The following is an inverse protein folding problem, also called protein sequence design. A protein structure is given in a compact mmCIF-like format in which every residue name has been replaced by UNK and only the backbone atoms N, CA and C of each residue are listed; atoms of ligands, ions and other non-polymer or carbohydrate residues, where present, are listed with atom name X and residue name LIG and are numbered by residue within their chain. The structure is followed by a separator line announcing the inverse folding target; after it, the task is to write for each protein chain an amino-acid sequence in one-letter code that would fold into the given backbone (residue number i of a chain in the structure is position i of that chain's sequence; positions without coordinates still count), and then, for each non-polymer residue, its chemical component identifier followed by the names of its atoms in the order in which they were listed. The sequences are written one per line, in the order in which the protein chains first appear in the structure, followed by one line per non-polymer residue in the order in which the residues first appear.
data_IF_117944833523
#
_entry.id   IF_117944833523
#
_cell.length_a   1.000
_cell.length_b   1.000
_cell.length_c   1.000
_cell.angle_alpha   90.00
_cell.angle_beta   90.00
_cell.angle_gamma   90.00
#
_symmetry.space_group_name_H-M   'P 1'
#
loop_
_entity.id
_entity.type
_entity.pdbx_description
1 polymer ?
#
# COMPACT_ATOMS: atom_id res chain seq x y z
N UNK A 1 -61.43 -48.45 -4.28
CA UNK A 1 -60.78 -47.09 -5.15
C UNK A 1 -60.43 -46.56 -4.60
N UNK A 2 -58.97 -46.08 -4.61
CA UNK A 2 -57.62 -45.26 -4.11
C UNK A 2 -58.22 -44.94 -2.63
N UNK A 3 -56.86 -44.81 -2.11
CA UNK A 3 -55.28 -44.43 -2.30
C UNK A 3 -54.05 -44.75 -0.87
N UNK A 4 -53.17 -45.44 -1.78
CA UNK A 4 -52.11 -45.69 -0.50
C UNK A 4 -51.93 -44.72 0.90
N UNK A 5 -51.32 -45.09 1.52
CA UNK A 5 -50.63 -44.44 2.66
C UNK A 5 -49.00 -45.27 3.04
N UNK A 6 -48.65 -43.73 2.52
CA UNK A 6 -47.10 -43.78 2.42
C UNK A 6 -46.74 -43.46 3.86
N UNK A 7 -45.22 -43.93 4.08
CA UNK A 7 -45.15 -43.72 6.14
C UNK A 7 -44.55 -42.12 5.80
N UNK A 8 -45.02 -42.07 7.01
CA UNK A 8 -44.16 -40.52 7.60
C UNK A 8 -43.20 -41.00 8.04
N UNK A 9 -41.71 -40.37 7.46
CA UNK A 9 -41.05 -40.17 8.14
C UNK A 9 -40.73 -38.60 8.87
N UNK A 10 -40.30 -38.95 9.71
CA UNK A 10 -40.09 -37.30 10.33
C UNK A 10 -38.63 -36.74 9.83
N UNK A 11 -38.90 -35.68 9.35
CA UNK A 11 -37.84 -34.56 8.61
C UNK A 11 -37.53 -33.93 9.90
N UNK A 12 -36.03 -33.75 10.54
CA UNK A 12 -35.27 -32.69 11.12
C UNK A 12 -35.60 -31.84 10.34
N UNK A 13 -36.86 -30.63 10.84
CA UNK A 13 -36.64 -29.27 10.38
C UNK A 13 -35.46 -28.13 11.45
N UNK A 14 -34.45 -28.74 10.87
CA UNK A 14 -33.14 -27.73 11.18
C UNK A 14 -33.79 -26.07 10.64
N UNK A 15 -33.86 -25.33 11.69
CA UNK A 15 -34.23 -24.05 11.56
C UNK A 15 -33.04 -23.48 11.26
N UNK A 16 -33.03 -23.41 9.70
CA UNK A 16 -32.07 -22.26 9.01
C UNK A 16 -32.05 -20.83 9.74
N UNK A 17 -31.48 -20.56 10.78
CA UNK A 17 -30.92 -19.24 11.24
C UNK A 17 -30.77 -18.40 9.79
N UNK A 18 -31.45 -17.48 9.48
CA UNK A 18 -31.08 -16.66 8.23
C UNK A 18 -30.24 -15.77 8.78
N UNK A 19 -28.90 -15.90 9.11
CA UNK A 19 -28.30 -14.76 9.54
C UNK A 19 -28.31 -13.59 8.27
N UNK A 20 -29.02 -12.35 8.74
CA UNK A 20 -29.35 -11.09 7.93
C UNK A 20 -27.94 -10.76 7.43
N UNK A 21 -27.64 -10.91 6.18
CA UNK A 21 -26.11 -10.70 6.22
C UNK A 21 -26.17 -8.90 5.88
N UNK A 22 -26.22 -8.08 6.89
CA UNK A 22 -25.68 -6.70 7.42
C UNK A 22 -24.69 -6.11 6.32
N UNK A 23 -25.46 -5.32 5.53
CA UNK A 23 -24.34 -5.18 4.59
C UNK A 23 -23.62 -4.18 5.14
N UNK A 24 -22.21 -3.98 5.01
CA UNK A 24 -21.36 -3.55 5.38
C UNK A 24 -21.07 -2.28 5.33
N UNK A 25 -21.20 -0.73 5.81
CA UNK A 25 -21.38 0.32 5.13
C UNK A 25 -20.31 1.11 6.09
N UNK A 26 -20.18 2.48 5.55
CA UNK A 26 -19.36 3.27 6.06
C UNK A 26 -20.09 4.48 6.12
N UNK A 27 -19.93 5.34 7.19
CA UNK A 27 -20.35 6.51 6.79
C UNK A 27 -19.47 7.77 7.11
N UNK A 28 -19.52 8.84 7.05
CA UNK A 28 -18.69 9.84 6.41
C UNK A 28 -19.36 10.82 7.19
N UNK A 29 -18.01 12.00 7.63
CA UNK A 29 -18.88 13.65 8.69
C UNK A 29 -20.10 13.88 7.94
N UNK A 30 -20.46 13.91 7.30
CA UNK A 30 -21.40 14.59 6.58
C UNK A 30 -23.19 13.87 6.85
N UNK A 31 -23.12 12.28 6.94
CA UNK A 31 -24.13 11.38 7.22
C UNK A 31 -24.02 10.88 5.62
N UNK A 32 -23.44 11.14 4.84
CA UNK A 32 -23.09 10.33 3.91
C UNK A 32 -22.50 8.83 3.99
N UNK A 33 -23.82 7.46 3.88
CA UNK A 33 -23.37 6.00 3.79
C UNK A 33 -22.80 5.48 2.53
N UNK A 34 -22.08 4.68 2.60
CA UNK A 34 -21.33 4.02 1.36
C UNK A 34 -21.11 2.28 1.76
N UNK A 35 -21.98 2.31 0.83
CA UNK A 35 -21.01 0.42 0.63
C UNK A 35 -19.92 0.22 0.94
N UNK A 36 -19.49 -1.04 1.63
CA UNK A 36 -17.76 -1.48 1.42
C UNK A 36 -18.43 -2.81 0.89
N UNK A 37 -17.13 -3.24 0.26
CA UNK A 37 -16.49 -4.68 -0.34
C UNK A 37 -15.49 -5.03 0.12
N UNK A 38 -14.83 -6.51 0.70
CA UNK A 38 -13.62 -6.95 0.88
C UNK A 38 -13.24 -7.56 -0.30
N UNK A 39 -11.90 -7.33 -0.63
CA UNK A 39 -11.44 -8.13 -2.28
C UNK A 39 -10.07 -8.47 -1.41
N UNK A 40 -9.81 -9.47 -1.43
CA UNK A 40 -8.80 -10.28 -0.85
C UNK A 40 -8.41 -10.03 0.90
N UNK A 41 -7.66 -9.53 1.28
CA UNK A 41 -7.18 -8.90 2.50
C UNK A 41 -7.83 -7.44 2.85
N UNK A 42 -8.36 -6.90 1.51
CA UNK A 42 -8.56 -5.24 2.66
C UNK A 42 -10.06 -5.05 2.20
N UNK A 43 -10.29 -3.94 3.13
CA UNK A 43 -11.93 -3.50 2.35
C UNK A 43 -12.06 -2.13 2.55
N UNK A 44 -12.61 -1.86 0.79
CA UNK A 44 -12.69 -0.83 -0.06
C UNK A 44 -14.48 -0.48 0.13
N UNK A 45 -14.24 0.90 0.25
CA UNK A 45 -15.77 1.83 -0.23
C UNK A 45 -15.75 1.22 -1.76
N UNK A 46 -17.24 0.83 -1.88
CA UNK A 46 -17.92 0.59 -3.37
C UNK A 46 -18.40 1.68 -4.25
N UNK A 47 -18.26 2.51 -3.34
CA UNK A 47 -18.44 4.22 -4.20
C UNK A 47 -17.24 5.52 -3.85
N UNK A 48 -16.89 5.97 -4.77
CA UNK A 48 -16.59 7.40 -4.74
C UNK A 48 -17.10 8.15 -3.43
N UNK A 49 -16.04 8.84 -2.33
CA UNK A 49 -16.31 9.79 -1.22
C UNK A 49 -16.66 11.04 -2.15
N UNK A 50 -17.89 11.21 -1.07
CA UNK A 50 -18.89 12.78 -1.67
C UNK A 50 -18.54 13.78 0.21
N UNK A 51 -17.81 13.32 0.56
CA UNK A 51 -17.98 14.41 1.56
C UNK A 51 -17.63 16.03 1.34
N UNK A 52 -17.84 16.73 1.88
CA UNK A 52 -17.67 18.26 1.85
C UNK A 52 -16.42 18.69 3.17
N UNK A 53 -16.34 18.09 3.98
CA UNK A 53 -15.75 18.46 5.51
C UNK A 53 -14.56 17.13 5.38
N UNK A 54 -13.74 17.81 6.39
CA UNK A 54 -12.38 16.79 6.49
C UNK A 54 -13.13 16.40 8.07
N UNK A 55 -12.51 14.92 8.27
CA UNK A 55 -13.16 14.16 9.34
C UNK A 55 -13.10 14.56 10.79
N UNK A 56 -12.28 15.97 10.80
CA UNK A 56 -12.28 16.94 12.08
C UNK A 56 -13.42 17.73 11.77
N UNK A 57 -13.92 17.79 10.83
CA UNK A 57 -15.52 18.82 10.82
C UNK A 57 -14.90 20.12 9.84
N UNK A 58 -13.87 20.16 9.57
CA UNK A 58 -13.20 21.46 8.77
C UNK A 58 -13.90 21.50 7.62
N UNK A 59 -14.59 22.47 6.71
CA UNK A 59 -14.93 22.57 5.48
C UNK A 59 -14.05 22.64 4.71
N UNK A 60 -14.47 21.76 3.66
CA UNK A 60 -13.45 21.43 2.43
C UNK A 60 -13.87 22.61 1.71
N UNK A 61 -13.28 24.05 0.44
CA UNK A 61 -13.99 24.17 0.05
C UNK A 61 -14.72 24.14 -1.36
N UNK A 62 -15.70 24.85 -1.70
CA UNK A 62 -16.19 23.85 -2.76
C UNK A 62 -15.87 24.90 -4.25
N UNK A 63 -14.78 24.91 -5.04
CA UNK A 63 -14.78 25.22 -6.06
C UNK A 63 -15.83 24.73 -7.14
N UNK A 64 -15.80 25.95 -8.03
CA UNK A 64 -16.58 25.41 -8.96
C UNK A 64 -15.84 24.73 -10.47
N UNK A 65 -16.10 23.89 -11.02
CA UNK A 65 -15.40 23.47 -12.47
C UNK A 65 -15.46 24.09 -13.33
N UNK A 66 -15.82 25.61 -12.93
CA UNK A 66 -14.99 26.96 -14.52
C UNK A 66 -13.88 26.99 -14.20
N UNK A 67 -13.24 27.36 -14.83
CA UNK A 67 -12.29 27.89 -15.50
C UNK A 67 -11.64 28.98 -14.54
N UNK A 68 -11.88 29.73 -13.98
CA UNK A 68 -11.72 30.62 -12.92
C UNK A 68 -11.85 30.28 -11.64
N UNK A 69 -13.08 29.71 -10.66
CA UNK A 69 -12.98 29.23 -9.66
C UNK A 69 -12.20 28.27 -9.50
N UNK A 70 -12.12 27.16 -10.06
CA UNK A 70 -11.14 26.47 -9.78
C UNK A 70 -9.73 26.62 -9.88
N UNK A 71 -9.42 27.41 -10.71
CA UNK A 71 -8.03 28.01 -11.23
C UNK A 71 -7.45 29.02 -9.82
N UNK A 72 -8.26 29.83 -9.23
CA UNK A 72 -8.24 30.42 -8.07
C UNK A 72 -7.72 29.45 -6.77
N UNK A 73 -8.33 28.64 -6.73
CA UNK A 73 -8.61 27.70 -5.59
C UNK A 73 -6.79 26.67 -6.07
N UNK A 74 -6.23 26.66 -7.14
CA UNK A 74 -5.42 26.08 -7.85
C UNK A 74 -4.08 26.18 -8.06
N UNK A 75 -4.11 27.98 -8.24
CA UNK A 75 -3.19 29.22 -8.95
C UNK A 75 -1.84 28.89 -8.06
N UNK A 76 -0.67 28.82 -8.55
CA UNK A 76 0.81 28.51 -8.27
C UNK A 76 0.76 29.02 -6.52
N UNK A 77 0.23 30.00 -6.21
CA UNK A 77 -0.03 30.35 -4.94
C UNK A 77 -0.47 29.93 -3.60
N UNK A 78 -1.73 28.72 -4.20
CA UNK A 78 -2.70 28.46 -3.31
C UNK A 78 -2.06 27.18 -3.20
N UNK A 79 -1.87 27.04 -1.74
CA UNK A 79 -1.85 24.85 -1.72
C UNK A 79 -3.06 24.70 -0.52
N UNK A 80 -4.67 25.26 -1.14
CA UNK A 80 -5.83 25.16 -0.57
C UNK A 80 -6.22 23.95 -1.07
N UNK A 81 -6.83 23.06 0.03
CA UNK A 81 -7.71 22.13 -0.13
C UNK A 81 -8.79 22.60 -1.12
N UNK A 82 -9.80 21.58 -1.85
CA UNK A 82 -10.48 22.29 -2.27
C UNK A 82 -11.31 20.78 -3.19
N UNK A 83 -12.96 20.68 -3.16
CA UNK A 83 -13.62 19.52 -3.88
C UNK A 83 -14.40 20.36 -5.08
N UNK A 84 -14.64 19.79 -6.13
CA UNK A 84 -16.05 20.17 -6.89
C UNK A 84 -16.81 18.68 -6.92
N UNK A 85 -17.99 19.30 -7.72
CA UNK A 85 -18.53 18.38 -8.78
C UNK A 85 -18.98 18.19 -9.97
N UNK A 86 -19.24 16.97 -10.82
CA UNK A 86 -18.22 17.18 -12.30
C UNK A 86 -20.07 17.71 -12.45
N UNK A 87 -19.54 18.64 -13.92
CA UNK A 87 -20.19 20.19 -14.32
C UNK A 87 -21.02 20.80 -13.38
N UNK A 88 -20.55 21.29 -12.20
CA UNK A 88 -21.04 21.77 -11.79
C UNK A 88 -22.16 21.13 -10.32
N UNK A 89 -22.90 20.28 -10.76
CA UNK A 89 -23.98 19.16 -10.51
C UNK A 89 -23.90 18.53 -9.43
N UNK A 90 -23.84 18.65 -8.05
CA UNK A 90 -24.01 17.87 -7.41
C UNK A 90 -25.73 16.98 -7.40
N UNK A 91 -26.51 17.92 -7.87
CA UNK A 91 -27.87 17.07 -8.08
C UNK A 91 -27.95 16.01 -8.77
N UNK A 92 -27.04 15.72 -10.06
CA UNK A 92 -27.07 14.99 -10.95
C UNK A 92 -25.94 13.77 -10.91
N UNK A 93 -24.70 14.40 -10.01
CA UNK A 93 -23.60 13.43 -10.20
C UNK A 93 -23.05 13.49 -8.49
N UNK A 94 -23.20 13.94 -7.73
CA UNK A 94 -22.92 13.77 -6.58
C UNK A 94 -23.34 11.82 -6.52
N UNK A 95 -24.03 11.56 -6.30
CA UNK A 95 -24.24 9.96 -6.12
C UNK A 95 -23.75 9.12 -7.49
N UNK A 96 -23.21 9.60 -8.36
CA UNK A 96 -22.92 8.94 -9.55
C UNK A 96 -21.33 9.03 -9.40
N UNK A 97 -21.02 9.75 -9.13
CA UNK A 97 -19.19 9.45 -9.40
C UNK A 97 -18.78 10.07 -8.07
N UNK A 98 -19.39 10.66 -7.23
CA UNK A 98 -18.56 11.23 -6.04
C UNK A 98 -17.83 12.71 -6.09
N UNK A 99 -17.63 13.91 -5.15
CA UNK A 99 -16.74 14.54 -5.04
C UNK A 99 -15.25 14.15 -5.86
N UNK A 100 -15.11 15.29 -6.51
CA UNK A 100 -13.91 15.49 -6.98
C UNK A 100 -13.00 16.18 -6.38
N UNK A 101 -11.78 16.18 -5.83
CA UNK A 101 -10.88 16.56 -4.61
C UNK A 101 -10.01 16.63 -5.60
N UNK A 102 -9.10 18.21 -5.00
CA UNK A 102 -7.45 18.53 -5.35
C UNK A 102 -6.88 17.44 -4.83
N UNK A 103 -5.37 17.26 -5.04
CA UNK A 103 -3.73 16.98 -4.69
C UNK A 103 -4.12 17.61 -3.00
N UNK A 104 -4.01 18.88 -2.47
CA UNK A 104 -3.94 19.46 -1.52
C UNK A 104 -4.94 18.91 -0.67
N UNK A 105 -6.36 18.38 -0.80
CA UNK A 105 -7.21 18.00 -0.07
C UNK A 105 -6.76 16.56 0.56
N UNK A 106 -6.59 15.98 -0.59
CA UNK A 106 -6.05 14.47 -0.17
C UNK A 106 -4.48 14.55 0.55
N UNK A 107 -3.72 15.08 0.26
CA UNK A 107 -2.74 15.27 1.52
C UNK A 107 -2.61 16.09 2.57
N UNK A 108 -3.91 15.82 3.29
CA UNK A 108 -3.96 16.89 4.65
C UNK A 108 -4.47 15.74 5.88
N UNK A 109 -4.53 14.52 5.05
CA UNK A 109 -4.80 13.63 5.70
C UNK A 109 -6.08 13.61 6.71
N UNK A 110 -6.89 12.75 6.85
CA UNK A 110 -8.32 13.58 7.62
C UNK A 110 -9.60 13.12 6.71
N UNK A 111 -9.24 13.02 5.80
CA UNK A 111 -10.87 13.37 4.61
C UNK A 111 -11.30 12.05 4.21
N UNK A 112 -10.90 10.79 4.62
CA UNK A 112 -11.76 9.60 4.96
C UNK A 112 -12.42 9.71 5.98
N UNK A 113 -13.75 8.44 6.57
CA UNK A 113 -14.15 8.34 7.64
C UNK A 113 -13.18 7.45 8.45
N UNK A 114 -13.57 7.90 9.83
CA UNK A 114 -12.29 7.24 11.14
C UNK A 114 -12.55 5.47 11.11
N UNK A 115 -11.41 5.32 10.85
CA UNK A 115 -10.23 3.86 10.68
C UNK A 115 -10.29 3.75 9.17
N UNK A 116 -10.53 5.00 8.24
CA UNK A 116 -10.02 4.75 6.47
C UNK A 116 -9.21 5.82 6.08
N UNK A 117 -8.49 5.14 5.04
CA UNK A 117 -7.85 5.81 4.69
C UNK A 117 -8.03 6.31 3.23
N UNK A 118 -7.40 7.49 2.69
CA UNK A 118 -7.12 7.74 1.10
C UNK A 118 -6.05 6.39 0.54
N UNK A 119 -6.38 5.67 -0.18
CA UNK A 119 -5.36 4.62 -0.48
C UNK A 119 -4.19 4.87 -0.74
N UNK A 120 -3.31 4.58 -0.26
CA UNK A 120 -1.90 4.44 -1.04
C UNK A 120 -1.49 3.79 -2.49
N UNK A 121 -0.16 3.74 -2.90
CA UNK A 121 -0.03 3.17 -3.91
C UNK A 121 0.35 2.09 -3.35
N UNK A 122 0.44 1.75 -2.05
CA UNK A 122 0.86 0.30 -2.07
C UNK A 122 -0.54 -0.67 -1.44
N UNK A 123 -1.74 0.70 -1.52
CA UNK A 123 -2.73 -0.21 -0.92
C UNK A 123 -3.55 -0.71 -2.33
N UNK A 124 -3.46 0.13 -3.06
CA UNK A 124 -3.65 -0.17 -4.89
C UNK A 124 -3.10 -1.07 -5.68
N UNK A 125 -1.64 -1.70 -5.33
CA UNK A 125 -0.77 -2.55 -5.53
C UNK A 125 -1.30 -3.92 -4.98
N UNK A 126 -1.38 -4.02 -3.61
CA UNK A 126 -2.05 -5.01 -3.07
C UNK A 126 -3.39 -6.02 -4.04
N UNK A 127 -4.05 -4.73 -4.19
CA UNK A 127 -5.32 -4.69 -4.68
C UNK A 127 -5.31 -5.51 -5.96
N UNK A 128 -4.20 -4.89 -6.85
CA UNK A 128 -4.13 -4.60 -7.94
C UNK A 128 -3.27 -6.66 -8.35
N UNK A 129 -2.77 -6.99 -7.82
CA UNK A 129 -1.95 -8.25 -7.61
C UNK A 129 -3.00 -9.63 -6.77
N UNK A 130 -3.70 -9.04 -6.17
CA UNK A 130 -4.63 -9.76 -5.94
C UNK A 130 -5.29 -10.08 -7.02
N UNK A 131 -5.84 -9.00 -7.87
CA UNK A 131 -6.35 -9.38 -8.87
C UNK A 131 -5.98 -10.18 -9.93
N UNK A 132 -4.60 -10.20 -10.05
CA UNK A 132 -4.11 -11.21 -11.33
C UNK A 132 -3.05 -10.30 -11.74
N UNK A 133 -2.95 -8.76 -11.20
CA UNK A 133 -2.02 -7.85 -12.29
C UNK A 133 -2.79 -6.53 -12.89
N UNK A 134 -2.18 -5.83 -13.61
CA UNK A 134 -2.24 -4.89 -14.03
C UNK A 134 -3.54 -4.94 -15.38
N UNK A 135 -3.10 -5.81 -16.28
CA UNK A 135 -3.77 -6.44 -17.61
C UNK A 135 -5.21 -6.82 -17.16
N UNK A 136 -5.12 -7.13 -16.12
CA UNK A 136 -6.94 -7.94 -15.84
C UNK A 136 -7.61 -6.75 -14.71
N UNK A 137 -6.88 -6.50 -13.63
CA UNK A 137 -7.35 -6.03 -12.47
C UNK A 137 -8.59 -4.82 -12.86
N UNK A 138 -8.38 -4.12 -14.13
CA UNK A 138 -9.38 -3.07 -14.12
C UNK A 138 -10.89 -3.24 -14.96
N UNK A 139 -10.84 -4.57 -15.06
CA UNK A 139 -11.62 -4.91 -15.61
C UNK A 139 -12.78 -5.95 -15.13
N UNK A 140 -11.74 -6.56 -13.54
CA UNK A 140 -12.63 -6.40 -12.78
C UNK A 140 -13.07 -5.86 -11.43
N UNK A 141 -12.73 -4.40 -11.29
CA UNK A 141 -13.01 -3.21 -10.58
C UNK A 141 -14.06 -2.77 -11.47
N UNK A 142 -14.36 -2.48 -12.79
CA UNK A 142 -15.14 -1.47 -13.44
C UNK A 142 -16.40 -2.47 -13.14
N UNK A 143 -17.36 -0.75 -13.39
CA UNK A 143 -19.01 -1.05 -13.34
C UNK A 143 -19.25 -1.99 -15.02
N UNK A 144 -20.36 -2.76 -14.89
CA UNK A 144 -20.35 -3.49 -16.14
C UNK A 144 -21.72 -2.59 -16.71
N UNK A 145 -22.01 -2.80 -17.61
CA UNK A 145 -23.00 -1.64 -18.50
C UNK A 145 -22.27 -0.53 -19.09
N UNK A 146 -23.01 0.38 -19.82
CA UNK A 146 -22.48 1.68 -20.51
C UNK A 146 -23.06 2.71 -20.08
N UNK A 147 -23.79 2.85 -18.79
CA UNK A 147 -24.78 3.91 -17.95
C UNK A 147 -23.43 4.53 -17.85
N UNK A 148 -22.18 4.55 -17.34
CA UNK A 148 -21.24 4.89 -16.57
C UNK A 148 -20.43 5.03 -17.17
N UNK A 149 -19.73 4.58 -18.52
CA UNK A 149 -18.73 4.11 -19.23
C UNK A 149 -19.15 4.02 -21.25
N UNK A 150 -18.72 4.61 -21.66
CA UNK A 150 -18.49 4.36 -22.79
C UNK A 150 -18.68 3.06 -23.68
N UNK A 151 -19.34 2.97 -24.62
CA UNK A 151 -19.31 1.64 -25.33
C UNK A 151 -17.41 1.53 -25.94
N UNK A 152 -16.41 0.77 -25.96
CA UNK A 152 -17.41 -1.18 -25.43
C UNK A 152 -17.59 -0.98 -24.25
N UNK A 153 -16.79 -0.52 -23.36
CA UNK A 153 -16.62 -0.54 -21.90
C UNK A 153 -15.73 -2.28 -21.58
N UNK A 154 -14.75 -2.93 -22.55
CA UNK A 154 -14.15 -3.64 -22.88
C UNK A 154 -13.81 -4.22 -21.41
N UNK A 155 -13.61 -5.38 -21.27
CA UNK A 155 -13.41 -6.68 -19.96
C UNK A 155 -13.79 -5.68 -18.73
N UNK A 156 -15.45 -5.77 -18.90
CA UNK A 156 -15.89 -5.10 -17.65
C UNK A 156 -16.74 -6.61 -16.97
N UNK A 157 -16.34 -6.68 -15.88
CA UNK A 157 -17.14 -7.52 -15.65
C UNK A 157 -17.49 -7.18 -13.89
N UNK A 158 -17.22 -6.74 -13.38
CA UNK A 158 -17.09 -6.23 -11.51
C UNK A 158 -17.20 -7.23 -10.33
N UNK A 159 -16.66 -8.10 -11.07
CA UNK A 159 -16.66 -9.41 -10.37
C UNK A 159 -16.16 -9.14 -9.00
N UNK A 160 -15.98 -8.17 -8.43
CA UNK A 160 -15.23 -7.63 -7.26
C UNK A 160 -16.34 -6.84 -6.48
N UNK A 161 -17.62 -6.90 -7.31
CA UNK A 161 -18.21 -5.64 -6.12
C UNK A 161 -17.51 -3.87 -6.18
N UNK A 162 -16.43 -3.73 -6.68
CA UNK A 162 -15.59 -2.45 -6.53
C UNK A 162 -16.50 -1.24 -6.99
N UNK A 163 -17.44 -1.31 -8.28
CA UNK A 163 -18.08 -1.04 -9.00
C UNK A 163 -17.51 0.01 -9.59
N UNK A 164 -16.52 0.43 -10.84
CA UNK A 164 -15.71 1.38 -10.69
C UNK A 164 -16.33 2.41 -12.07
N UNK A 165 -16.74 3.65 -11.68
CA UNK A 165 -17.48 4.48 -12.65
C UNK A 165 -16.72 5.69 -13.74
N UNK A 166 -16.78 5.74 -14.58
CA UNK A 166 -15.93 6.59 -15.36
C UNK A 166 -16.36 8.18 -15.22
N UNK A 167 -16.02 8.72 -13.82
CA UNK A 167 -16.84 10.17 -13.80
C UNK A 167 -15.58 11.02 -14.15
N UNK A 168 -14.13 10.67 -15.00
CA UNK A 168 -13.41 11.47 -15.58
C UNK A 168 -12.59 12.18 -14.65
N UNK A 169 -11.93 13.27 -14.84
CA UNK A 169 -11.05 14.24 -14.18
C UNK A 169 -11.61 15.64 -14.37
N UNK A 170 -10.81 16.12 -13.12
CA UNK A 170 -11.22 18.16 -13.57
C UNK A 170 -9.66 18.70 -13.48
N UNK A 171 -9.22 19.15 -14.86
CA UNK A 171 -8.08 19.85 -15.11
C UNK A 171 -7.67 20.81 -13.91
N UNK A 172 -5.97 21.00 -14.31
CA UNK A 172 -5.88 22.14 -13.70
C UNK A 172 -6.51 23.84 -13.40
N UNK A 173 -7.22 23.65 -14.73
CA UNK A 173 -7.88 24.73 -15.59
C UNK A 173 -9.37 24.51 -15.19
N UNK A 174 -9.74 23.68 -14.42
CA UNK A 174 -11.52 23.49 -14.38
C UNK A 174 -12.01 22.80 -14.91
N UNK A 175 -11.45 22.48 -15.84
CA UNK A 175 -12.16 22.01 -17.37
C UNK A 175 -12.79 20.07 -16.87
N UNK A 176 -14.21 20.26 -16.84
CA UNK A 176 -13.84 18.27 -17.09
C UNK A 176 -13.97 17.61 -18.36
N UNK A 177 -12.60 16.44 -17.66
CA UNK A 177 -12.03 15.67 -19.37
C UNK A 177 -12.42 14.17 -18.90
N UNK A 178 -12.64 13.80 -19.75
CA UNK A 178 -12.57 12.28 -20.27
C UNK A 178 -13.77 11.52 -19.44
N UNK A 179 -15.08 12.52 -19.27
CA UNK A 179 -16.32 11.92 -18.24
C UNK A 179 -16.34 10.67 -18.96
N UNK A 180 -17.48 9.32 -18.69
CA UNK A 180 -17.86 8.11 -19.50
C UNK A 180 -16.24 7.39 -20.18
N UNK A 181 -15.34 8.05 -20.37
CA UNK A 181 -14.14 7.36 -21.52
C UNK A 181 -12.90 7.02 -20.25
N UNK A 182 -13.00 7.61 -19.03
CA UNK A 182 -11.66 7.06 -17.70
C UNK A 182 -12.41 7.34 -16.87
N UNK A 183 -11.84 6.40 -15.71
CA UNK A 183 -12.23 6.56 -14.29
C UNK A 183 -10.64 6.72 -13.32
N UNK A 184 -10.81 8.01 -12.40
CA UNK A 184 -9.23 8.47 -11.82
C UNK A 184 -9.76 8.63 -10.46
N UNK A 185 -8.64 7.86 -10.34
CA UNK A 185 -8.48 8.16 -8.55
C UNK A 185 -7.21 8.64 -8.10
N UNK A 186 -7.13 9.18 -6.99
CA UNK A 186 -5.98 9.52 -6.48
C UNK A 186 -5.17 8.40 -5.88
N UNK A 187 -4.28 8.15 -5.11
CA UNK A 187 -3.27 7.64 -4.20
C UNK A 187 -2.65 8.93 -2.98
N UNK A 188 -2.58 8.74 -1.75
CA UNK A 188 -1.99 9.30 -0.61
C UNK A 188 -0.60 9.18 -1.20
N UNK A 189 -0.02 8.33 -2.14
CA UNK A 189 1.66 8.96 -1.99
C UNK A 189 1.59 9.98 -3.15
N UNK A 190 2.86 10.30 -2.40
CA UNK A 190 2.96 12.19 -3.36
C UNK A 190 4.28 11.19 -4.42
N UNK A 191 4.49 11.93 -5.43
CA UNK A 191 5.29 11.57 -6.38
C UNK A 191 6.80 12.53 -6.45
N UNK A 192 6.41 13.74 -6.84
CA UNK A 192 7.10 14.68 -6.14
C UNK A 192 6.03 16.04 -5.00
N UNK A 193 6.93 17.52 -5.10
CA UNK A 193 6.20 18.21 -4.66
C UNK A 193 4.84 19.14 -5.59
N UNK A 194 4.86 18.52 -6.27
CA UNK A 194 3.88 19.20 -7.80
C UNK A 194 2.90 18.26 -8.33
N UNK A 195 3.30 16.69 -8.12
CA UNK A 195 2.55 15.88 -8.19
C UNK A 195 2.27 14.61 -7.34
N UNK A 196 0.89 14.13 -7.29
CA UNK A 196 0.38 12.71 -6.26
C UNK A 196 -0.13 11.81 -7.59
N UNK A 197 0.55 10.11 -7.01
CA UNK A 197 -0.22 8.90 -8.10
C UNK A 197 -1.36 9.09 -8.22
N UNK A 198 -1.90 8.29 -9.26
CA UNK A 198 -3.13 8.50 -9.24
C UNK A 198 -3.01 7.16 -9.91
N UNK A 199 -4.48 6.01 -10.24
CA UNK A 199 -4.92 4.97 -10.55
C UNK A 199 -6.23 5.46 -11.43
N UNK A 200 -6.28 5.01 -13.07
CA UNK A 200 -7.02 4.97 -14.01
C UNK A 200 -7.19 3.65 -14.91
N UNK A 201 -8.65 4.02 -15.21
CA UNK A 201 -8.85 2.62 -15.98
C UNK A 201 -9.89 3.38 -17.36
N UNK A 202 -9.57 2.71 -18.49
CA UNK A 202 -10.22 2.99 -19.62
C UNK A 202 -11.37 2.42 -20.20
N UNK A 203 -11.93 2.57 -20.64
CA UNK A 203 -13.10 2.22 -21.48
C UNK A 203 -12.90 1.45 -22.35
N UNK A 204 -12.15 1.06 -22.89
CA UNK A 204 -11.44 0.15 -23.87
C UNK A 204 -10.86 -0.61 -23.90
N UNK A 205 -10.70 -0.64 -22.28
CA UNK A 205 -9.21 -1.92 -22.00
C UNK A 205 -9.78 -2.58 -20.56
N UNK A 206 -8.46 -3.37 -19.98
CA UNK A 206 -9.42 -4.32 -19.08
C UNK A 206 -8.31 -3.45 -18.06
N UNK A 207 -6.99 -3.21 -18.22
CA UNK A 207 -6.19 -2.57 -17.45
C UNK A 207 -6.41 -1.70 -16.68
N UNK A 208 -5.62 -1.44 -15.38
CA UNK A 208 -5.60 -0.46 -14.75
C UNK A 208 -4.31 0.68 -14.47
N UNK A 209 -3.83 1.41 -14.87
CA UNK A 209 -2.50 1.92 -15.19
C UNK A 209 -2.46 2.87 -14.03
N UNK A 210 -1.18 3.06 -13.55
CA UNK A 210 -0.72 4.16 -12.85
C UNK A 210 -0.10 5.08 -13.67
N UNK A 211 -0.61 6.16 -12.90
CA UNK A 211 0.09 7.43 -13.60
C UNK A 211 0.29 8.62 -12.43
N UNK A 212 0.51 10.00 -12.92
CA UNK A 212 0.56 11.24 -11.73
C UNK A 212 -0.72 11.75 -12.43
N UNK A 213 -1.11 13.15 -11.53
CA UNK A 213 -1.35 14.11 -11.73
C UNK A 213 -1.04 15.39 -10.88
N UNK A 214 -1.00 16.52 -11.66
CA UNK A 214 -0.77 17.78 -10.55
C UNK A 214 -1.75 17.97 -9.68
N UNK A 215 -1.25 18.39 -8.49
CA UNK A 215 -2.07 19.18 -7.05
C UNK A 215 -2.98 19.30 -7.19
N UNK A 216 -3.46 20.19 -8.29
CA UNK A 216 -4.31 20.94 -8.77
C UNK A 216 -5.61 20.65 -9.86
N UNK A 217 -5.33 19.63 -10.26
CA UNK A 217 -6.45 18.33 -10.70
C UNK A 217 -7.32 18.08 -9.74
N UNK A 218 -8.71 17.55 -10.31
CA UNK A 218 -9.53 17.26 -9.38
C UNK A 218 -9.97 15.81 -9.82
N UNK A 219 -9.44 14.58 -8.89
CA UNK A 219 -9.50 13.16 -9.18
C UNK A 219 -10.41 13.20 -8.13
N UNK A 220 -11.52 11.36 -8.42
CA UNK A 220 -12.21 11.02 -7.21
C UNK A 220 -11.16 10.46 -6.36
N UNK A 221 -11.60 10.28 -4.93
CA UNK A 221 -11.18 9.36 -3.65
C UNK A 221 -11.72 8.28 -3.80
N UNK A 222 -11.69 7.16 -3.57
CA UNK A 222 -12.51 6.18 -2.45
C UNK A 222 -11.46 5.32 -1.08
N UNK A 223 -12.34 5.35 -0.42
CA UNK A 223 -11.35 4.94 0.81
C UNK A 223 -11.22 3.47 1.10
N UNK A 224 -10.19 3.09 1.90
CA UNK A 224 -10.08 1.70 2.25
C UNK A 224 -10.00 1.64 3.50
N UNK A 225 -10.29 0.53 4.12
CA UNK A 225 -10.31 0.38 5.59
C UNK A 225 -9.05 0.31 6.12
N UNK A 226 -8.78 1.03 7.56
CA UNK A 226 -7.62 0.74 8.40
C UNK A 226 -7.43 -0.87 8.44
N UNK A 227 -5.98 -1.37 8.71
CA UNK A 227 -6.29 -2.43 9.19
C UNK A 227 -6.24 -3.14 10.39
N UNK A 228 -7.28 -3.34 11.28
CA UNK A 228 -7.44 -3.14 12.43
C UNK A 228 -6.51 -4.14 13.53
N UNK A 229 -5.88 -3.65 14.52
CA UNK A 229 -5.15 -4.33 15.40
C UNK A 229 -5.73 -4.38 16.93
N UNK A 230 -5.98 -5.21 17.47
CA UNK A 230 -6.93 -5.58 18.89
C UNK A 230 -5.98 -5.01 20.23
N UNK A 231 -5.74 -3.61 20.14
CA UNK A 231 -4.47 -4.09 21.53
C UNK A 231 -5.14 -2.89 22.56
N UNK A 232 -5.42 -4.19 23.80
CA UNK A 232 -6.14 -3.32 24.76
C UNK A 232 -5.23 -1.97 25.70
N UNK A 233 -5.93 -1.21 26.31
CA UNK A 233 -5.16 -0.33 26.78
C UNK A 233 -4.77 0.29 27.49
N UNK A 234 -3.74 1.83 27.33
CA UNK A 234 -3.18 2.52 28.14
C UNK A 234 -2.23 3.65 27.63
N UNK A 235 -3.02 4.76 28.57
CA UNK A 235 -2.62 6.35 28.40
C UNK A 235 -1.27 6.78 28.26
N UNK A 236 -1.32 7.77 27.32
CA UNK A 236 0.43 8.28 27.32
C UNK A 236 0.14 9.77 28.21
N UNK A 237 1.58 10.19 28.23
CA UNK A 237 1.78 11.30 28.87
C UNK A 237 3.34 11.74 27.88
N UNK A 238 3.08 12.93 26.99
CA UNK A 238 4.56 13.53 26.16
C UNK A 238 4.92 14.87 27.53
N UNK A 239 5.95 15.03 26.17
CA UNK A 239 6.68 16.45 26.39
C UNK A 239 7.78 16.88 25.27
N UNK A 240 7.67 17.23 24.26
CA UNK A 240 8.33 18.48 23.75
C UNK A 240 9.45 18.51 23.61
N UNK A 241 10.92 18.91 22.58
CA UNK A 241 10.78 20.23 21.82
C UNK A 241 11.71 20.10 21.11
N UNK A 242 11.04 21.18 20.08
CA UNK A 242 12.09 21.61 18.65
C UNK A 242 12.71 22.39 19.15
N UNK A 243 13.86 22.76 18.49
CA UNK A 243 14.45 24.41 18.14
C UNK A 243 15.19 24.66 17.02
N UNK A 244 15.37 25.14 16.03
CA UNK A 244 15.48 25.01 14.92
C UNK A 244 17.40 25.90 14.51
N UNK A 245 18.07 25.22 13.87
CA UNK A 245 19.37 25.90 13.18
C UNK A 245 19.56 26.21 12.11
N UNK A 246 20.21 27.40 11.77
CA UNK A 246 20.62 28.45 10.31
C UNK A 246 21.41 27.73 9.54
N UNK A 247 21.35 27.92 8.19
CA UNK A 247 22.36 27.48 7.17
C UNK A 247 23.61 28.15 7.27
N UNK A 248 24.86 26.74 7.41
CA UNK A 248 26.03 26.42 6.86
C UNK A 248 25.77 25.18 5.89
N UNK A 249 26.38 25.77 4.37
CA UNK A 249 26.47 25.00 3.42
C UNK A 249 27.90 24.11 3.77
N UNK A 250 27.68 22.91 4.55
CA UNK A 250 28.29 21.96 4.65
C UNK A 250 28.30 20.78 3.34
N UNK A 251 29.75 20.46 3.01
CA UNK A 251 29.81 19.89 1.65
C UNK A 251 29.11 18.06 2.66
N UNK A 252 28.09 17.44 2.36
CA UNK A 252 27.20 16.80 2.96
C UNK A 252 27.67 15.43 2.49
N UNK A 253 28.14 14.29 3.16
CA UNK A 253 28.66 12.98 3.02
C UNK A 253 27.06 12.65 2.06
N UNK A 254 27.60 12.05 0.96
CA UNK A 254 26.47 11.35 0.64
C UNK A 254 25.92 10.07 0.73
N UNK A 255 26.40 9.06 1.92
CA UNK A 255 26.18 8.38 2.78
C UNK A 255 25.69 8.94 3.73
N UNK A 256 24.60 7.52 4.80
CA UNK A 256 24.00 7.72 5.97
C UNK A 256 24.56 7.13 6.46
N UNK A 257 24.78 6.59 7.65
CA UNK A 257 25.15 5.31 8.95
C UNK A 257 24.04 5.30 9.40
N UNK A 258 23.12 4.36 9.77
CA UNK A 258 22.01 3.58 10.28
C UNK A 258 22.40 2.71 11.42
N UNK A 259 22.10 2.95 12.58
CA UNK A 259 22.59 2.06 13.65
C UNK A 259 20.86 1.74 14.62
N UNK A 260 21.52 0.14 15.10
CA UNK A 260 20.63 -0.12 15.69
C UNK A 260 21.27 -0.19 16.98
N UNK A 261 21.13 0.32 18.00
CA UNK A 261 22.18 0.00 19.90
C UNK A 261 21.58 -1.45 20.09
N UNK A 262 20.36 -1.45 19.81
CA UNK A 262 19.77 -2.65 20.70
C UNK A 262 20.38 -4.47 20.44
N UNK A 263 20.30 -4.23 19.32
CA UNK A 263 20.70 -5.17 18.54
C UNK A 263 22.41 -5.34 17.64
N UNK A 264 22.93 -4.09 17.71
CA UNK A 264 24.53 -4.25 17.86
C UNK A 264 24.70 -4.03 16.70
N UNK A 265 24.18 -3.45 15.81
CA UNK A 265 24.45 -3.74 14.29
C UNK A 265 24.13 -2.32 13.22
N UNK A 266 25.21 -1.89 12.53
CA UNK A 266 24.78 -0.66 11.60
C UNK A 266 25.20 -0.89 9.89
N UNK A 267 24.79 -0.19 9.08
CA UNK A 267 24.99 -0.19 7.85
C UNK A 267 25.23 1.10 7.31
N UNK A 268 25.41 1.22 6.33
CA UNK A 268 25.71 2.25 5.30
C UNK A 268 24.55 2.60 3.94
N UNK A 269 24.07 3.47 4.32
CA UNK A 269 23.48 3.74 2.95
C UNK A 269 22.97 5.01 1.99
N UNK A 270 23.08 5.42 0.92
CA UNK A 270 22.78 6.54 0.20
C UNK A 270 21.70 7.59 1.49
N UNK A 271 22.45 8.55 0.92
CA UNK A 271 21.05 9.68 1.90
C UNK A 271 19.99 10.03 0.99
N UNK A 272 20.44 9.28 0.00
CA UNK A 272 18.71 9.46 -1.53
C UNK A 272 18.44 8.16 -0.72
N UNK A 273 18.09 7.13 0.24
CA UNK A 273 17.60 6.37 0.49
C UNK A 273 16.33 6.66 1.89
N UNK A 274 15.07 6.84 1.55
CA UNK A 274 14.37 6.93 3.07
C UNK A 274 14.77 5.62 3.82
N UNK A 275 14.28 6.19 5.24
CA UNK A 275 14.10 4.20 6.01
C UNK A 275 13.29 5.03 7.15
N UNK A 276 12.05 3.56 7.39
CA UNK A 276 11.54 3.36 8.53
C UNK A 276 11.65 2.52 9.46
N UNK A 277 11.60 2.49 10.48
CA UNK A 277 12.10 1.81 11.86
C UNK A 277 11.10 0.64 11.56
N UNK A 278 11.44 -1.07 11.92
CA UNK A 278 10.36 -1.83 11.76
C UNK A 278 10.85 -2.67 12.96
N UNK A 279 9.19 -3.37 13.21
CA UNK A 279 9.36 -4.82 14.24
C UNK A 279 9.00 -6.01 13.29
N UNK A 280 10.37 -6.74 13.13
CA UNK A 280 10.40 -8.26 12.42
C UNK A 280 10.25 -8.98 13.79
N UNK A 281 9.11 -9.89 13.11
CA UNK A 281 9.16 -11.12 14.06
C UNK A 281 10.15 -12.30 13.69
N UNK A 282 10.76 -13.19 14.60
CA UNK A 282 11.64 -13.71 14.12
C UNK A 282 11.34 -15.57 13.38
N UNK A 283 11.70 -15.43 12.11
CA UNK A 283 11.24 -16.50 11.24
C UNK A 283 11.40 -17.71 11.86
N UNK A 284 12.65 -17.72 12.73
CA UNK A 284 13.37 -18.98 12.89
C UNK A 284 12.47 -20.31 13.17
N UNK A 285 11.17 -19.85 14.05
CA UNK A 285 10.29 -21.04 15.07
C UNK A 285 9.23 -21.40 14.13
N UNK A 286 8.32 -20.01 13.15
CA UNK A 286 7.82 -20.21 12.25
C UNK A 286 8.36 -21.07 10.71
N UNK A 287 9.24 -20.92 10.05
CA UNK A 287 9.95 -21.59 9.41
C UNK A 287 10.20 -23.30 9.64
N UNK A 288 10.13 -23.77 10.83
CA UNK A 288 10.54 -25.46 12.24
C UNK A 288 9.28 -25.28 11.69
N UNK A 289 8.31 -24.44 11.90
CA UNK A 289 6.85 -25.39 12.93
C UNK A 289 6.13 -25.40 10.95
N UNK A 290 6.70 -24.96 9.87
CA UNK A 290 6.18 -25.27 8.66
C UNK A 290 4.60 -24.02 8.37
N UNK A 291 4.23 -23.26 9.94
CA UNK A 291 3.22 -22.36 9.78
C UNK A 291 4.08 -20.87 9.29
N UNK A 292 3.52 -19.95 8.36
CA UNK A 292 4.18 -18.99 8.13
C UNK A 292 2.99 -17.87 8.07
N UNK A 293 3.66 -16.65 8.95
CA UNK A 293 3.23 -15.57 9.01
C UNK A 293 4.11 -14.25 9.00
N UNK A 294 4.19 -14.18 7.78
CA UNK A 294 5.09 -12.82 7.37
C UNK A 294 4.20 -11.38 8.30
N UNK A 295 4.85 -11.24 8.99
CA UNK A 295 4.04 -9.93 9.86
C UNK A 295 5.25 -9.29 9.62
N UNK A 296 5.77 -7.65 8.95
CA UNK A 296 6.14 -6.95 8.96
C UNK A 296 5.50 -5.75 9.28
N UNK A 297 6.08 -4.96 11.16
CA UNK A 297 4.86 -3.81 11.57
C UNK A 297 6.17 -2.92 11.32
N UNK A 298 5.40 -1.92 10.40
CA UNK A 298 5.78 -0.37 10.25
C UNK A 298 5.46 0.35 11.36
N UNK A 299 5.86 1.26 12.26
CA UNK A 299 5.30 2.41 13.30
C UNK A 299 4.64 3.06 12.68
N UNK A 300 3.96 3.77 13.11
CA UNK A 300 2.69 4.52 13.23
C UNK A 300 3.92 5.95 12.71
N UNK A 301 4.12 6.66 11.27
CA UNK A 301 4.59 7.65 10.79
C UNK A 301 5.32 8.65 11.44
N UNK A 302 4.94 8.97 12.93
CA UNK A 302 5.22 9.35 13.78
C UNK A 302 6.16 9.05 14.98
N UNK A 303 5.60 7.94 15.06
CA UNK A 303 6.11 6.85 16.07
C UNK A 303 7.16 6.23 15.82
N UNK A 304 7.99 5.79 16.86
CA UNK A 304 9.30 5.18 16.63
C UNK A 304 8.64 3.68 17.31
N UNK A 305 8.72 2.17 16.79
CA UNK A 305 8.20 1.12 17.08
C UNK A 305 8.87 1.05 18.81
N UNK A 306 8.25 0.59 19.78
CA UNK A 306 9.27 0.19 20.69
C UNK A 306 9.70 -1.82 19.78
N UNK A 307 11.18 -1.94 21.13
CA UNK A 307 12.09 -2.71 20.59
C UNK A 307 11.92 -3.05 18.98
N UNK A 308 12.17 -1.89 18.09
CA UNK A 308 12.33 -2.31 16.72
C UNK A 308 13.80 -2.91 16.53
N UNK A 309 13.52 -3.70 15.44
CA UNK A 309 14.81 -4.60 15.86
C UNK A 309 15.62 -4.53 14.24
N UNK A 310 14.74 -3.25 13.34
CA UNK A 310 15.29 -3.63 11.88
C UNK A 310 14.98 -1.84 11.34
N UNK A 311 14.88 -1.82 10.31
CA UNK A 311 14.59 -0.94 9.43
C UNK A 311 14.21 -1.24 7.64
N UNK A 312 13.04 -0.73 7.29
CA UNK A 312 13.09 -0.99 5.52
C UNK A 312 13.91 0.38 5.28
N UNK A 313 14.49 -0.07 4.18
CA UNK A 313 14.85 1.05 3.43
C UNK A 313 14.39 0.90 1.96
N UNK A 314 13.61 2.37 1.64
CA UNK A 314 13.73 2.82 0.05
C UNK A 314 14.50 3.40 -0.53
N UNK A 315 14.91 2.92 -1.72
CA UNK A 315 15.85 3.96 -2.34
C UNK A 315 14.79 5.26 -3.27
N UNK A 316 15.34 6.19 -3.16
CA UNK A 316 15.04 7.64 -3.67
C UNK A 316 15.79 8.02 -5.00
N UNK A 317 15.28 7.90 -6.35
CA UNK A 317 16.19 7.53 -7.34
C UNK A 317 15.59 7.13 -8.80
N UNK A 318 14.32 6.36 -8.53
CA UNK A 318 13.87 5.73 -9.85
C UNK A 318 11.87 6.19 -9.44
N UNK A 319 11.79 7.10 -10.60
CA UNK A 319 10.54 7.97 -11.15
C UNK A 319 9.62 5.98 -11.71
N UNK A 320 9.68 5.03 -10.97
CA UNK A 320 8.88 3.81 -11.65
C UNK A 320 8.58 2.81 -10.51
N UNK A 321 7.66 2.58 -10.80
CA UNK A 321 6.39 1.40 -10.03
C UNK A 321 6.87 0.15 -9.42
N UNK A 322 8.60 0.18 -9.36
CA UNK A 322 9.17 -0.67 -8.79
C UNK A 322 10.32 -0.63 -7.84
N UNK A 323 10.59 0.72 -7.42
CA UNK A 323 11.53 1.04 -6.47
C UNK A 323 12.21 -0.17 -5.36
N UNK A 324 13.46 -0.39 -5.52
CA UNK A 324 14.11 -1.81 -4.96
C UNK A 324 13.79 -1.02 -3.06
N UNK A 325 13.15 -2.23 -2.41
CA UNK A 325 13.07 -2.24 -0.67
C UNK A 325 14.24 -3.07 -0.30
N UNK A 326 14.45 -2.48 1.10
CA UNK A 326 15.15 -3.59 1.92
C UNK A 326 14.53 -3.62 3.07
N UNK A 327 14.52 -4.75 3.54
CA UNK A 327 14.06 -5.24 4.67
C UNK A 327 15.29 -5.52 5.94
N UNK A 328 15.96 -4.92 6.45
CA UNK A 328 17.12 -5.37 7.50
C UNK A 328 16.53 -5.53 8.90
N UNK A 329 16.92 -7.07 9.44
CA UNK A 329 16.49 -6.49 11.22
C UNK A 329 17.01 -7.78 11.60
N UNK A 330 17.58 -7.42 12.64
CA UNK A 330 18.25 -8.53 13.93
C UNK A 330 17.54 -9.30 14.75
N UNK A 331 18.27 -10.00 15.36
CA UNK A 331 17.63 -11.03 16.39
C UNK A 331 18.67 -11.98 17.49
N UNK A 332 18.69 -11.47 18.51
CA UNK A 332 19.61 -12.04 19.40
C UNK A 332 19.35 -13.71 19.71
N UNK A 333 20.03 -14.48 19.18
CA UNK A 333 20.06 -15.64 18.74
C UNK A 333 21.69 -16.51 19.24
N UNK A 334 21.49 -16.15 20.71
CA UNK A 334 23.27 -16.60 21.22
C UNK A 334 23.85 -18.45 21.24
N UNK A 335 22.36 -19.54 20.77
CA UNK A 335 22.45 -20.87 20.61
C UNK A 335 22.41 -21.11 19.24
N UNK A 336 22.26 -20.08 18.12
CA UNK A 336 22.10 -20.55 16.76
C UNK A 336 23.02 -20.63 15.91
N UNK A 337 23.10 -22.13 15.40
CA UNK A 337 24.26 -22.03 14.47
C UNK A 337 23.45 -21.72 12.65
N UNK A 338 24.33 -20.43 12.35
CA UNK A 338 24.10 -20.25 11.00
C UNK A 338 23.67 -21.47 9.73
N UNK A 339 24.62 -22.19 9.83
CA UNK A 339 24.13 -23.63 8.90
C UNK A 339 22.36 -24.02 9.13
N UNK A 340 22.13 -24.32 10.73
CA UNK A 340 20.61 -24.68 10.90
C UNK A 340 19.82 -24.00 10.25
N UNK A 341 20.40 -22.79 10.35
CA UNK A 341 19.41 -21.75 10.09
C UNK A 341 19.22 -21.93 8.29
N UNK A 342 20.05 -21.62 7.86
CA UNK A 342 20.12 -22.12 5.91
C UNK A 342 19.10 -23.64 5.89
N UNK A 343 19.49 -24.23 6.44
CA UNK A 343 19.03 -25.79 5.98
C UNK A 343 17.35 -25.55 6.51
N UNK A 344 17.27 -24.62 7.36
CA UNK A 344 15.48 -24.71 7.72
C UNK A 344 14.94 -23.65 6.46
N UNK A 345 15.96 -22.41 6.23
CA UNK A 345 15.26 -21.95 5.42
C UNK A 345 15.30 -22.18 3.81
N UNK A 346 16.65 -23.26 3.50
CA UNK A 346 15.99 -23.89 2.34
C UNK A 346 15.18 -24.96 2.16
N UNK A 347 14.58 -26.09 3.04
CA UNK A 347 13.84 -26.18 3.20
C UNK A 347 12.03 -25.92 2.85
N UNK A 348 12.25 -24.79 3.89
CA UNK A 348 11.09 -23.73 3.86
C UNK A 348 10.95 -23.43 2.07
N UNK A 349 11.87 -23.25 1.60
CA UNK A 349 11.64 -22.86 -0.25
C UNK A 349 11.05 -23.87 -0.62
N UNK A 350 11.59 -25.13 -0.64
CA UNK A 350 11.32 -26.22 -1.41
C UNK A 350 9.88 -26.55 -1.02
N UNK A 351 9.45 -26.40 0.30
CA UNK A 351 7.96 -26.77 0.23
C UNK A 351 6.70 -25.47 -0.14
N UNK A 352 7.48 -24.78 -0.47
CA UNK A 352 6.60 -24.05 -1.54
C UNK A 352 6.67 -23.53 -2.54
N UNK A 353 7.35 -24.71 -3.76
CA UNK A 353 7.51 -25.07 -4.55
C UNK A 353 8.55 -24.75 -5.72
N UNK A 354 9.18 -23.99 -4.61
CA UNK A 354 10.38 -23.43 -5.29
C UNK A 354 11.30 -24.10 -5.86
N UNK A 355 12.09 -23.86 -7.19
CA UNK A 355 12.78 -24.87 -7.54
C UNK A 355 14.39 -24.35 -8.22
N UNK A 356 14.36 -23.04 -8.34
CA UNK A 356 15.24 -22.27 -8.69
C UNK A 356 16.03 -21.47 -7.78
N UNK A 357 16.73 -21.91 -7.10
CA UNK A 357 17.26 -21.26 -5.96
C UNK A 357 19.18 -21.28 -6.07
N UNK A 358 19.51 -20.56 -5.52
CA UNK A 358 21.02 -19.95 -5.81
C UNK A 358 21.28 -19.55 -3.95
N UNK A 359 21.87 -20.79 -3.58
CA UNK A 359 22.19 -20.79 -2.09
C UNK A 359 23.65 -20.77 -1.73
N UNK A 360 24.18 -19.94 -1.25
CA UNK A 360 25.28 -19.46 -1.10
C UNK A 360 25.37 -19.90 0.60
N UNK A 361 26.32 -21.27 1.04
CA UNK A 361 25.70 -21.69 2.70
C UNK A 361 27.21 -20.32 3.56
N UNK A 362 28.22 -20.13 2.09
CA UNK A 362 29.82 -19.84 2.50
C UNK A 362 29.84 -18.20 2.53
N UNK A 363 28.75 -17.47 2.73
CA UNK A 363 28.80 -15.85 2.32
C UNK A 363 29.43 -15.21 3.47
N UNK A 364 30.44 -14.22 3.80
CA UNK A 364 30.50 -13.30 4.46
C UNK A 364 30.73 -12.13 4.22
N UNK A 365 30.96 -11.26 5.54
CA UNK A 365 30.94 -9.74 4.72
C UNK A 365 32.22 -9.14 6.50
N UNK A 366 33.17 -8.80 6.01
CA UNK A 366 34.19 -9.00 7.47
C UNK A 366 34.20 -10.24 8.18
N UNK A 367 33.86 -9.95 9.03
CA UNK A 367 33.92 -11.41 10.46
C UNK A 367 32.74 -11.47 10.94
N UNK A 368 31.30 -11.37 10.04
CA UNK A 368 29.91 -12.00 10.12
C UNK A 368 30.26 -12.95 9.02
N UNK A 369 29.51 -13.90 9.37
CA UNK A 369 29.52 -15.45 8.39
C UNK A 369 28.34 -15.87 8.76
N UNK A 370 27.28 -16.06 7.15
CA UNK A 370 26.35 -16.74 7.06
C UNK A 370 26.00 -17.20 5.51
N UNK A 371 24.97 -17.09 5.12
CA UNK A 371 24.22 -17.44 3.84
C UNK A 371 23.77 -16.31 2.79
N UNK A 372 23.83 -16.01 1.44
CA UNK A 372 23.47 -15.36 1.03
C UNK A 372 22.43 -16.57 -0.19
N UNK A 373 21.04 -15.89 -0.11
CA UNK A 373 20.37 -17.15 -1.45
C UNK A 373 19.56 -16.01 -2.34
N UNK A 374 19.44 -16.18 -3.81
CA UNK A 374 18.42 -15.84 -4.53
C UNK A 374 17.87 -17.14 -5.32
N UNK A 375 16.34 -16.10 -5.22
CA UNK A 375 15.44 -17.24 -5.79
C UNK A 375 14.22 -16.80 -6.00
N UNK A 376 13.42 -17.54 -6.26
CA UNK A 376 11.65 -16.76 -7.94
C UNK A 376 10.78 -16.81 -7.02
N UNK A 377 10.14 -16.10 -6.77
CA UNK A 377 8.73 -16.63 -6.35
C UNK A 377 7.59 -15.42 -6.82
N UNK A 378 7.77 -15.80 -7.99
CA UNK A 378 6.80 -14.94 -8.66
C UNK A 378 7.69 -13.48 -9.24
N UNK A 379 8.41 -13.10 -8.23
CA UNK A 379 9.24 -12.05 -8.20
C UNK A 379 10.70 -12.31 -7.63
N UNK A 380 11.98 -11.57 -8.41
CA UNK A 380 13.13 -12.25 -7.97
C UNK A 380 13.50 -11.77 -6.47
N UNK A 381 13.99 -12.27 -5.74
CA UNK A 381 14.18 -11.67 -4.32
C UNK A 381 15.64 -12.44 -3.76
N UNK A 382 16.35 -11.59 -2.54
CA UNK A 382 17.51 -11.74 -2.32
C UNK A 382 17.57 -12.13 -0.67
N UNK A 383 17.70 -12.84 -0.48
CA UNK A 383 17.81 -13.04 1.17
C UNK A 383 18.90 -13.57 1.99
N UNK A 384 19.79 -12.32 2.66
CA UNK A 384 20.96 -12.93 2.87
C UNK A 384 20.88 -12.89 4.82
N UNK A 385 21.29 -13.68 5.56
CA UNK A 385 21.56 -13.66 6.62
C UNK A 385 23.21 -14.10 7.09
N UNK A 386 23.42 -13.75 7.95
CA UNK A 386 24.62 -12.93 8.24
C UNK A 386 24.77 -13.00 10.25
N UNK A 387 25.82 -13.63 10.47
CA UNK A 387 26.02 -13.57 12.27
C UNK A 387 26.75 -13.41 12.79
N UNK A 388 27.24 -12.94 13.81
CA UNK A 388 28.29 -12.51 14.53
C UNK A 388 28.03 -12.34 16.27
N UNK A 389 28.71 -12.65 16.92
CA UNK A 389 28.26 -12.49 19.10
C UNK A 389 26.95 -12.84 18.79
N UNK A 390 26.43 -13.71 18.36
CA UNK A 390 25.19 -14.20 19.13
C UNK A 390 24.04 -13.26 18.69
N UNK A 391 24.12 -12.37 17.77
CA UNK A 391 23.32 -11.79 16.63
C UNK A 391 23.37 -12.44 15.32
N UNK A 392 21.63 -12.24 14.74
CA UNK A 392 22.22 -12.59 13.45
C UNK A 392 21.01 -11.30 12.85
N UNK A 393 21.80 -11.01 11.61
CA UNK A 393 21.13 -9.65 11.22
C UNK A 393 21.17 -10.66 9.96
N UNK A 394 19.58 -10.22 9.16
CA UNK A 394 18.98 -10.47 8.00
C UNK A 394 18.74 -8.96 7.08
N UNK A 395 18.90 -9.22 5.66
CA UNK A 395 18.41 -8.66 4.75
C UNK A 395 17.66 -8.71 3.69
N UNK A 396 16.57 -8.26 3.68
CA UNK A 396 16.05 -9.10 2.66
C UNK A 396 15.76 -8.15 1.44
N UNK A 397 16.12 -8.24 0.09
CA UNK A 397 16.01 -7.06 -1.15
C UNK A 397 15.09 -7.94 -1.83
N UNK A 398 14.02 -6.92 -1.91
CA UNK A 398 13.13 -6.97 -2.74
C UNK A 398 12.84 -6.07 -3.68
N UNK A 399 12.58 -6.84 -5.57
CA UNK A 399 12.48 -5.97 -6.11
C UNK A 399 10.79 -6.20 -6.92
N UNK A 400 9.82 -5.56 -6.57
CA UNK A 400 8.86 -5.49 -7.17
C UNK A 400 8.81 -5.68 -8.75
N UNK A 401 9.25 -6.59 -9.39
CA UNK A 401 9.35 -6.59 -11.26
C UNK A 401 9.55 -8.01 -11.35
N UNK A 402 9.16 -8.53 -12.18
CA UNK A 402 9.22 -9.85 -12.98
C UNK A 402 10.27 -9.57 -14.38
N UNK A 403 10.78 -8.54 -14.44
CA UNK A 403 11.58 -8.36 -14.87
C UNK A 403 13.56 -8.43 -14.47
N UNK A 404 14.22 -9.67 -14.16
CA UNK A 404 15.20 -9.97 -14.00
C UNK A 404 16.58 -8.94 -14.16
N UNK A 405 16.82 -8.09 -15.24
CA UNK A 405 17.21 -6.92 -15.50
C UNK A 405 17.12 -5.72 -14.40
N UNK A 406 16.09 -5.18 -14.15
CA UNK A 406 16.00 -4.47 -13.08
C UNK A 406 16.51 -4.87 -12.00
N UNK A 407 16.16 -6.18 -11.24
CA UNK A 407 16.56 -6.69 -9.97
C UNK A 407 18.53 -6.68 -10.20
N UNK A 408 19.07 -7.25 -11.19
CA UNK A 408 20.28 -7.16 -11.16
C UNK A 408 20.89 -5.66 -11.28
N UNK A 409 20.14 -4.77 -12.05
CA UNK A 409 20.45 -2.97 -11.96
C UNK A 409 20.82 -2.68 -11.00
N UNK A 410 19.79 -3.08 -9.72
CA UNK A 410 20.11 -2.25 -8.32
C UNK A 410 20.67 -3.09 -7.24
N UNK A 411 20.99 -4.79 -7.72
CA UNK A 411 22.04 -5.37 -7.06
C UNK A 411 23.09 -4.82 -6.68
N UNK A 412 24.06 -4.09 -7.68
CA UNK A 412 25.22 -3.26 -7.27
C UNK A 412 25.32 -2.53 -5.88
N UNK A 413 24.07 -1.65 -6.12
CA UNK A 413 24.14 -0.66 -4.53
C UNK A 413 23.46 -1.32 -3.14
N UNK A 414 22.94 -2.64 -3.77
CA UNK A 414 22.40 -3.64 -2.28
C UNK A 414 23.24 -4.43 -1.80
N UNK A 415 24.48 -4.46 -3.16
CA UNK A 415 25.97 -5.29 -1.92
C UNK A 415 26.51 -3.94 -1.54
N UNK A 416 26.75 -3.03 -2.10
CA UNK A 416 27.45 -1.81 -1.43
C UNK A 416 26.63 -1.90 0.46
N UNK A 417 25.47 -1.63 0.43
CA UNK A 417 25.05 -1.80 1.58
C UNK A 417 24.74 -2.83 2.85
N UNK A 418 25.23 -4.16 1.99
CA UNK A 418 25.31 -5.71 2.45
C UNK A 418 27.19 -5.31 3.10
N UNK A 419 27.57 -5.12 2.32
CA UNK A 419 29.17 -5.04 2.32
C UNK A 419 29.73 -3.66 3.57
N UNK A 420 28.87 -2.96 3.34
CA UNK A 420 28.54 -2.09 4.58
C UNK A 420 28.27 -2.57 6.50
N UNK A 421 27.73 -3.63 6.29
CA UNK A 421 26.96 -4.63 7.58
C UNK A 421 28.17 -4.28 8.39
N UNK A 422 28.40 -3.84 9.46
CA UNK A 422 29.00 -4.16 10.95
C UNK A 422 28.00 -4.66 12.27
N UNK A 423 28.58 -6.17 12.53
CA UNK A 423 27.53 -6.34 13.81
C UNK A 423 28.79 -6.18 14.91
N UNK A 424 28.67 -5.61 16.17
CA UNK A 424 29.21 -5.49 17.27
C UNK A 424 29.05 -6.38 18.22
#
# INVERSE_FOLDING_TARGET
MESGKIKLSALFLFGFCLAEVQAQTVEDIDGNIYKTVTIGTQIWMAENLKATKFNDGTEIPLAKADANEWADHTVAASTTPAYCWLYDSASVYKDRYGAFYNGFTVIKDNLCPDGWHVPSDQDWTILITYLGGEVDAGGKLKETGTANWNEPNNGATNETGFTARAGGSISDNGSNWYNKSYAFWWSSTVDNEKYLWTRNINFNGSNIIRSYAEMQAGNSVRCIKDATVEIGGMKTIAQNDEKPLTAIEQKQSEHVTIRNEAFRFEITAPKSWSFSKIVQQDPYEEMKSGKYSSSVSTGEEDKVPENWNGFRLNSIGSSIDSSPFLIIYAHKVEDQKPEDFAKIFELSLTRFGIKDLKLNRNFSVGDATGFDCIYDLGIRVRYTALYKNGIRVVIHYYFPSNDPTLFERYATEVDKVIRSLRIK
#
